data_IF_358371152956
#
_entry.id   IF_358371152956
#
_cell.length_a   1.000
_cell.length_b   1.000
_cell.length_c   1.000
_cell.angle_alpha   90.00
_cell.angle_beta   90.00
_cell.angle_gamma   90.00
#
_symmetry.space_group_name_H-M   'P 1'
#
loop_
_entity.id
_entity.type
_entity.pdbx_description
1 polymer ?
#
# COMPACT_ATOMS: atom_id res chain seq x y z
N UNK A 1 -20.34 0.54 -0.34
CA UNK A 1 -19.87 -0.56 -1.18
C UNK A 1 -18.31 1.03 -2.15
N UNK A 2 -18.68 2.07 -1.64
CA UNK A 2 -17.69 3.08 -1.83
C UNK A 2 -16.48 3.40 -1.13
N UNK A 3 -16.13 2.68 -0.03
CA UNK A 3 -15.29 2.39 0.73
C UNK A 3 -14.23 0.84 0.14
N UNK A 4 -14.93 0.37 -0.59
CA UNK A 4 -14.08 -1.08 -1.35
C UNK A 4 -13.32 -0.14 -2.59
N UNK A 5 -13.57 0.89 -3.52
CA UNK A 5 -13.20 1.22 -4.22
C UNK A 5 -12.26 2.27 -3.84
N UNK A 6 -12.67 3.12 -2.91
CA UNK A 6 -11.40 3.72 -2.39
C UNK A 6 -10.41 3.57 -1.57
N UNK A 7 -10.86 2.50 -1.02
CA UNK A 7 -9.39 1.43 -0.47
C UNK A 7 -8.91 0.55 -1.53
N UNK A 8 -9.28 -0.06 -2.90
CA UNK A 8 -8.48 -0.37 -3.88
C UNK A 8 -8.19 0.73 -4.56
N UNK A 9 -8.55 1.96 -4.80
CA UNK A 9 -7.82 3.18 -5.54
C UNK A 9 -6.44 3.65 -5.33
N UNK A 10 -6.70 3.86 -3.65
CA UNK A 10 -5.92 4.37 -2.65
C UNK A 10 -4.43 3.01 -3.08
N UNK A 11 -4.86 1.86 -2.65
CA UNK A 11 -3.83 1.25 -2.75
C UNK A 11 -3.06 0.74 -3.71
N UNK A 12 -3.85 1.30 -5.37
CA UNK A 12 -3.25 1.55 -6.27
C UNK A 12 -2.35 2.73 -6.91
N UNK A 13 -2.74 3.81 -5.85
CA UNK A 13 -2.27 5.28 -6.13
C UNK A 13 -0.60 5.02 -5.18
N UNK A 14 -0.76 4.28 -3.95
CA UNK A 14 0.18 3.88 -2.97
C UNK A 14 1.11 3.24 -3.74
N UNK A 15 0.93 2.09 -4.77
CA UNK A 15 1.53 1.40 -4.98
C UNK A 15 2.30 2.51 -6.38
N UNK A 16 1.86 3.66 -7.45
CA UNK A 16 2.64 3.93 -8.04
C UNK A 16 3.41 4.74 -7.46
N UNK A 17 3.11 5.46 -6.17
CA UNK A 17 3.81 6.51 -5.26
C UNK A 17 5.06 5.57 -5.01
N UNK A 18 4.98 4.43 -4.54
CA UNK A 18 6.17 3.68 -4.47
C UNK A 18 7.09 3.32 -5.22
N UNK A 19 6.46 3.06 -6.39
CA UNK A 19 7.43 3.04 -7.90
C UNK A 19 7.95 4.01 -8.16
N UNK A 20 7.40 4.84 -8.17
CA UNK A 20 8.36 6.52 -8.52
C UNK A 20 9.42 6.40 -7.92
N UNK A 21 8.97 6.04 -6.04
CA UNK A 21 10.19 6.68 -5.74
C UNK A 21 11.52 5.89 -5.29
N UNK A 22 11.05 4.56 -5.77
CA UNK A 22 11.85 3.38 -5.79
C UNK A 22 12.92 3.65 -7.45
N UNK A 23 12.00 4.28 -8.16
CA UNK A 23 13.05 4.90 -9.44
C UNK A 23 13.86 5.84 -9.09
N UNK A 24 13.08 6.91 -8.83
CA UNK A 24 13.95 8.05 -8.41
C UNK A 24 15.47 7.85 -7.03
N UNK A 25 14.87 7.24 -6.65
CA UNK A 25 16.02 6.77 -5.27
C UNK A 25 16.93 5.81 -5.81
N UNK A 26 17.10 5.11 -6.77
CA UNK A 26 17.61 3.85 -7.83
C UNK A 26 17.48 2.65 -6.81
N UNK A 27 16.64 2.33 -6.31
CA UNK A 27 16.49 1.32 -5.13
C UNK A 27 16.53 -0.30 -6.24
N UNK A 28 17.33 -1.32 -5.56
CA UNK A 28 17.57 -2.66 -6.22
C UNK A 28 16.18 -3.19 -6.59
N UNK A 29 15.34 -2.59 -5.80
CA UNK A 29 13.95 -3.51 -5.91
C UNK A 29 13.01 -2.40 -6.40
N UNK A 30 12.46 -2.18 -7.54
CA UNK A 30 12.05 -1.09 -8.33
C UNK A 30 10.57 -1.41 -8.20
N UNK A 31 9.85 -3.01 -8.49
CA UNK A 31 9.09 -3.27 -8.40
C UNK A 31 7.98 -3.48 -6.83
N UNK A 32 8.03 -2.17 -6.35
CA UNK A 32 7.26 -2.36 -5.09
C UNK A 32 5.64 -3.22 -4.58
N UNK A 33 5.50 -4.02 -5.20
CA UNK A 33 4.36 -5.03 -5.95
C UNK A 33 4.45 -6.19 -4.47
N UNK A 34 3.02 -5.77 -3.65
CA UNK A 34 2.81 -6.22 -2.68
C UNK A 34 1.76 -7.77 -2.89
N UNK A 35 1.11 -7.82 -4.23
CA UNK A 35 0.29 -8.76 -4.74
C UNK A 35 0.87 -9.42 -5.76
N UNK A 36 0.28 -10.48 -6.36
CA UNK A 36 1.00 -11.47 -8.02
C UNK A 36 0.13 -10.91 -8.83
N UNK A 37 -0.95 -10.41 -8.99
CA UNK A 37 -1.54 -10.37 -10.39
C UNK A 37 -1.68 -8.61 -9.91
N UNK A 38 -2.28 -8.24 -9.42
CA UNK A 38 -3.04 -6.66 -8.93
C UNK A 38 -1.63 -6.16 -8.80
N UNK A 39 -1.54 -4.62 -9.22
CA UNK A 39 -0.40 -3.41 -8.77
C UNK A 39 -0.83 -2.78 -7.80
N UNK A 40 -1.01 -3.61 -6.46
CA UNK A 40 -1.79 -2.62 -5.22
C UNK A 40 -0.76 -3.07 -3.93
N UNK A 41 -0.65 -1.91 -3.41
CA UNK A 41 -0.20 -2.08 -2.06
C UNK A 41 -1.11 -1.96 -1.19
N UNK A 42 -2.07 -2.86 -0.81
CA UNK A 42 -2.80 -2.54 0.34
C UNK A 42 -2.83 -1.90 1.82
N UNK A 43 -1.55 -1.73 2.44
CA UNK A 43 -1.29 -0.42 3.12
C UNK A 43 -1.64 0.80 3.11
N UNK A 44 -1.38 1.24 1.74
CA UNK A 44 -2.00 2.35 1.49
C UNK A 44 -3.52 2.55 1.74
N UNK A 45 -4.28 1.85 1.44
CA UNK A 45 -5.45 1.37 1.00
C UNK A 45 -6.49 1.09 2.84
N UNK A 46 -5.68 0.71 3.62
CA UNK A 46 -5.39 0.39 4.72
C UNK A 46 -5.25 1.76 5.82
N UNK A 47 -4.47 2.79 5.37
CA UNK A 47 -4.12 3.99 5.95
C UNK A 47 -5.24 4.93 5.64
N UNK A 48 -5.75 4.95 4.29
CA UNK A 48 -6.37 5.75 4.01
C UNK A 48 -7.81 5.57 4.75
N UNK A 49 -8.19 4.19 4.61
CA UNK A 49 -9.44 3.65 5.17
C UNK A 49 -9.90 4.35 6.54
N UNK A 50 -8.66 3.93 7.49
CA UNK A 50 -8.61 4.58 9.05
C UNK A 50 -8.70 6.23 8.92
N UNK A 51 -8.07 6.67 8.09
CA UNK A 51 -8.01 8.10 7.80
C UNK A 51 -9.15 9.14 7.88
N UNK A 52 -10.46 7.98 7.24
CA UNK A 52 -11.90 8.48 6.85
C UNK A 52 -12.39 8.16 8.19
N UNK A 53 -12.04 7.25 9.15
CA UNK A 53 -12.69 6.73 10.21
C UNK A 53 -12.30 7.92 10.95
N UNK A 54 -11.83 8.82 10.66
CA UNK A 54 -11.67 10.19 12.11
C UNK A 54 -13.04 11.11 12.01
N UNK A 55 -13.02 11.96 13.04
CA UNK A 55 -13.99 12.86 12.54
C UNK A 55 -13.59 13.70 11.79
N UNK A 56 -14.90 14.28 10.78
CA UNK A 56 -14.61 15.53 10.07
C UNK A 56 -13.38 17.09 10.49
N UNK A 57 -13.95 17.04 12.04
CA UNK A 57 -13.25 18.22 12.37
C UNK A 57 -11.51 18.23 12.06
N UNK A 58 -11.39 16.97 13.08
CA UNK A 58 -9.96 16.61 12.63
C UNK A 58 -9.49 16.40 11.18
N UNK A 59 -10.27 15.66 10.18
CA UNK A 59 -9.90 15.83 8.68
C UNK A 59 -9.45 17.05 7.96
N UNK A 60 -10.57 17.97 8.33
CA UNK A 60 -10.72 19.21 7.57
C UNK A 60 -9.39 20.35 8.46
N UNK A 61 -8.49 20.22 9.66
CA UNK A 61 -7.77 20.82 10.01
C UNK A 61 -6.39 20.23 9.97
N UNK A 62 -5.35 20.73 8.79
CA UNK A 62 -4.25 20.07 8.62
C UNK A 62 -3.04 20.10 9.88
N UNK A 63 -3.62 20.98 10.76
CA UNK A 63 -2.68 20.89 12.06
C UNK A 63 -2.35 19.40 13.18
N UNK A 64 -4.12 19.11 13.10
CA UNK A 64 -4.91 17.55 13.58
C UNK A 64 -4.71 16.46 12.49
N UNK A 65 -5.03 17.02 11.51
CA UNK A 65 -4.97 15.58 10.82
C UNK A 65 -3.48 15.25 10.46
N UNK A 66 -2.79 15.82 10.49
CA UNK A 66 -0.88 15.55 10.55
C UNK A 66 -0.61 14.83 11.07
N UNK A 67 -0.40 14.70 12.88
CA UNK A 67 -0.31 13.87 13.51
C UNK A 67 -1.32 12.85 14.13
N UNK A 68 -2.55 13.18 13.41
CA UNK A 68 -3.16 11.58 13.17
C UNK A 68 -2.96 10.78 12.04
N UNK A 69 -2.46 11.14 10.89
CA UNK A 69 -1.77 10.63 9.79
C UNK A 69 -0.72 10.05 10.18
N UNK A 70 0.40 10.55 10.83
CA UNK A 70 1.56 10.09 10.99
C UNK A 70 1.23 8.58 11.66
N UNK A 71 0.25 8.74 13.08
CA UNK A 71 0.07 7.30 13.80
C UNK A 71 -0.72 6.80 13.07
N UNK A 72 -1.64 6.97 12.49
CA UNK A 72 -2.74 5.74 11.88
C UNK A 72 -1.81 5.27 10.35
N UNK A 73 -1.22 6.11 9.60
CA UNK A 73 -0.52 4.99 8.86
C UNK A 73 0.50 4.29 8.99
N UNK A 74 1.44 4.49 10.32
CA UNK A 74 2.23 3.71 10.76
C UNK A 74 2.19 2.72 11.91
N UNK A 75 0.78 2.82 12.25
CA UNK A 75 -0.02 1.85 12.65
C UNK A 75 -0.12 0.65 11.44
N UNK A 76 -0.88 1.42 10.44
CA UNK A 76 -1.10 0.38 9.27
C UNK A 76 0.22 -0.48 8.43
N UNK A 77 0.80 0.91 8.25
CA UNK A 77 2.88 0.14 8.00
C UNK A 77 2.98 -1.01 9.17
N UNK A 78 3.12 -1.01 10.43
CA UNK A 78 3.45 -1.67 11.12
C UNK A 78 2.63 -2.92 11.57
N UNK A 79 1.10 -2.94 11.46
CA UNK A 79 0.26 -4.20 10.96
C UNK A 79 0.51 -4.94 10.18
N UNK A 80 0.43 -4.15 8.76
CA UNK A 80 0.90 -4.98 7.28
C UNK A 80 2.09 -5.32 7.63
N UNK A 81 3.31 -4.79 7.99
CA UNK A 81 4.38 -5.30 7.76
C UNK A 81 4.71 -7.10 9.00
N UNK A 82 3.89 -6.95 10.10
CA UNK A 82 3.55 -7.81 11.09
C UNK A 82 2.95 -8.87 10.44
N UNK A 83 1.64 -8.64 9.74
CA UNK A 83 0.77 -9.60 8.63
C UNK A 83 1.86 -10.64 7.86
N UNK A 84 2.66 -9.87 7.16
CA UNK A 84 3.22 -10.45 5.72
C UNK A 84 4.28 -11.42 6.34
N UNK A 85 5.19 -11.04 7.70
CA UNK A 85 6.29 -11.93 8.45
C UNK A 85 5.20 -13.23 8.72
N UNK A 86 4.16 -12.89 9.68
CA UNK A 86 3.58 -14.22 10.24
C UNK A 86 2.81 -14.71 9.21
N UNK A 87 1.93 -14.51 8.78
CA UNK A 87 1.06 -14.90 8.06
C UNK A 87 1.73 -15.39 6.33
N UNK A 88 2.32 -14.29 6.04
CA UNK A 88 3.47 -15.10 4.74
C UNK A 88 5.15 -15.26 4.49
N UNK A 89 5.46 -15.63 5.94
CA UNK A 89 6.35 -15.89 5.86
C UNK A 89 7.58 -14.86 5.48
N UNK A 90 7.36 -13.77 4.95
CA UNK A 90 7.98 -12.96 3.82
C UNK A 90 8.14 -11.34 4.15
N UNK A 91 9.35 -10.81 4.56
CA UNK A 91 9.38 -9.19 4.62
C UNK A 91 9.41 -8.73 3.41
N UNK A 92 8.39 -7.16 3.68
CA UNK A 92 8.35 -6.91 2.18
C UNK A 92 9.91 -5.58 2.43
N UNK A 93 9.65 -4.79 3.62
CA UNK A 93 10.55 -4.38 4.23
C UNK A 93 11.17 -4.15 5.31
N UNK A 94 12.45 -3.43 5.35
CA UNK A 94 13.36 -4.02 6.97
C UNK A 94 14.07 -2.79 6.73
N UNK A 95 13.43 -1.53 7.91
CA UNK A 95 13.99 -0.21 8.18
C UNK A 95 15.37 -0.28 9.67
N UNK A 96 15.43 -2.14 10.14
CA UNK A 96 16.94 -1.50 11.28
C UNK A 96 17.98 -1.08 11.27
N UNK A 97 18.25 -0.84 9.20
CA UNK A 97 19.17 -0.18 9.56
C UNK A 97 19.51 1.84 9.25
N UNK A 98 17.73 2.38 9.74
CA UNK A 98 17.86 3.06 9.45
C UNK A 98 17.71 4.24 10.98
N UNK A 99 17.85 5.30 11.37
CA UNK A 99 18.20 5.57 12.72
C UNK A 99 16.28 6.24 12.68
N UNK A 100 15.97 5.80 14.55
CA UNK A 100 14.73 5.68 14.85
C UNK A 100 13.88 4.97 14.29
N UNK A 101 14.71 3.85 13.83
CA UNK A 101 13.45 2.74 13.94
C UNK A 101 12.75 2.40 14.87
N UNK A 102 11.69 1.71 15.28
CA UNK A 102 11.09 0.97 16.18
C UNK A 102 10.92 -0.44 15.41
N UNK A 103 11.40 -1.44 16.00
CA UNK A 103 11.56 -2.60 15.43
C UNK A 103 12.51 -2.55 13.65
N UNK A 104 11.54 -3.42 13.12
CA UNK A 104 12.10 -4.02 11.96
C UNK A 104 11.08 -2.92 10.70
N UNK A 105 9.69 -2.53 11.05
CA UNK A 105 8.76 -2.53 10.28
C UNK A 105 8.18 -0.68 10.23
N UNK A 106 9.01 -0.09 11.13
CA UNK A 106 8.60 1.01 11.18
C UNK A 106 9.55 2.08 11.34
N UNK A 107 9.89 3.39 10.94
CA UNK A 107 11.05 4.41 11.44
C UNK A 107 10.02 6.01 11.55
N UNK A 108 10.67 6.44 12.17
CA UNK A 108 9.91 7.79 12.44
C UNK A 108 10.28 9.13 11.12
N UNK A 109 11.43 8.38 10.25
CA UNK A 109 11.22 9.11 8.77
C UNK A 109 10.29 9.27 7.99
N UNK A 110 10.20 7.62 7.85
CA UNK A 110 8.77 7.44 7.20
C UNK A 110 7.71 7.61 7.61
N UNK A 111 7.30 7.30 8.85
CA UNK A 111 5.90 7.75 9.76
C UNK A 111 5.51 9.56 9.15
N UNK A 112 6.67 10.38 9.05
CA UNK A 112 6.96 11.60 8.75
C UNK A 112 6.16 11.71 7.01
N UNK A 113 6.78 11.13 6.72
CA UNK A 113 7.21 11.26 5.03
C UNK A 113 4.87 11.04 4.53
N UNK A 114 5.02 9.83 5.82
CA UNK A 114 3.19 9.43 5.31
C UNK A 114 2.57 10.14 5.61
N UNK A 115 2.71 11.03 6.81
CA UNK A 115 1.87 12.26 7.33
C UNK A 115 1.92 13.10 6.47
N UNK A 116 2.73 13.58 5.73
CA UNK A 116 2.90 14.46 5.01
C UNK A 116 2.39 14.15 3.47
N UNK A 117 2.21 13.05 3.19
CA UNK A 117 1.61 12.41 1.87
C UNK A 117 0.25 12.61 2.19
N UNK A 118 0.24 11.79 3.29
CA UNK A 118 -1.63 11.53 3.70
C UNK A 118 -2.29 13.46 3.53
N UNK A 119 -2.13 14.13 4.10
CA UNK A 119 -2.14 15.26 3.91
C UNK A 119 -2.56 15.91 2.54
N UNK A 120 -1.43 15.95 1.14
CA UNK A 120 -1.47 16.12 -0.21
C UNK A 120 -1.67 15.63 -0.92
N UNK A 121 -2.18 13.70 -0.66
CA UNK A 121 -3.34 13.16 -1.06
C UNK A 121 -4.60 13.60 -0.52
N UNK A 122 -5.11 13.65 0.72
CA UNK A 122 -6.56 13.96 1.20
C UNK A 122 -7.06 14.88 0.77
N UNK A 123 -6.22 16.42 0.61
CA UNK A 123 -6.73 17.50 -0.09
C UNK A 123 -6.85 17.77 -1.49
N UNK A 124 -5.57 17.07 -1.90
CA UNK A 124 -5.24 17.57 -3.46
C UNK A 124 -6.55 16.17 -4.25
N UNK A 125 -6.37 14.84 -4.48
CA UNK A 125 -6.46 13.79 -4.45
C UNK A 125 -8.15 13.24 -4.11
N UNK A 126 -8.43 13.08 -2.58
CA UNK A 126 -9.31 12.69 -1.97
C UNK A 126 -10.46 12.74 -2.69
N UNK A 127 -11.27 14.36 -2.97
CA UNK A 127 -12.22 15.12 -3.44
C UNK A 127 -12.69 13.91 -5.21
N UNK A 128 -11.27 13.87 -5.76
CA UNK A 128 -11.53 13.13 -6.94
C UNK A 128 -11.52 11.48 -6.87
N UNK A 129 -10.97 11.16 -6.08
CA UNK A 129 -11.31 9.78 -5.44
C UNK A 129 -12.44 9.16 -5.06
N UNK A 130 -12.70 9.69 -4.15
CA UNK A 130 -14.66 10.09 -3.64
C UNK A 130 -15.32 9.71 -4.96
N UNK A 131 -15.23 10.54 -5.62
CA UNK A 131 -15.86 10.89 -6.82
C UNK A 131 -16.22 9.52 -7.98
N UNK A 132 -15.06 9.36 -8.26
CA UNK A 132 -14.58 7.98 -8.78
C UNK A 132 -14.97 6.99 -8.32
N UNK A 133 -15.22 6.38 -7.15
CA UNK A 133 -15.46 5.20 -6.28
C UNK A 133 -16.99 5.44 -6.67
N UNK A 134 -17.19 6.80 -6.24
CA UNK A 134 -19.32 6.66 -6.50
C UNK A 134 -19.52 6.50 -7.53
N UNK A 135 -18.73 6.65 -8.86
CA UNK A 135 -19.48 6.64 -9.88
C UNK A 135 -19.37 5.38 -10.33
N UNK A 136 -18.41 4.38 -10.33
CA UNK A 136 -18.47 3.13 -10.26
C UNK A 136 -19.72 2.05 -10.21
N UNK A 137 -20.29 1.67 -11.13
CA UNK A 137 -21.57 0.98 -10.53
C UNK A 137 -21.70 -0.38 -9.57
N UNK A 138 -22.55 -0.42 -9.16
CA UNK A 138 -22.56 -1.23 -8.05
C UNK A 138 -22.35 -3.19 -8.16
N UNK A 139 -22.87 -2.94 -9.51
CA UNK A 139 -22.60 -4.83 -10.66
C UNK A 139 -21.21 -5.22 -10.02
N UNK A 140 -20.22 -3.80 -10.43
CA UNK A 140 -18.93 -3.96 -10.67
C UNK A 140 -18.04 -4.38 -9.08
N UNK A 141 -18.84 -4.28 -8.02
CA UNK A 141 -18.09 -4.55 -6.92
C UNK A 141 -17.69 -6.24 -6.92
N UNK A 142 -19.11 -6.97 -6.93
CA UNK A 142 -18.40 -8.72 -6.85
C UNK A 142 -17.69 -9.05 -7.43
N UNK A 143 -17.57 -8.71 -9.08
CA UNK A 143 -16.50 -9.27 -9.33
C UNK A 143 -15.30 -8.77 -8.92
N UNK A 144 -15.01 -7.29 -8.43
CA UNK A 144 -13.41 -7.09 -8.36
C UNK A 144 -13.13 -7.74 -6.84
N UNK A 145 -13.77 -7.25 -6.00
CA UNK A 145 -13.90 -8.31 -4.79
C UNK A 145 -13.91 -9.80 -5.02
N UNK A 146 -14.14 -10.56 -6.00
CA UNK A 146 -13.46 -12.09 -5.93
C UNK A 146 -12.10 -11.73 -6.85
N UNK A 147 -11.89 -10.88 -7.55
CA UNK A 147 -10.55 -10.80 -8.31
C UNK A 147 -9.53 -10.67 -6.87
N UNK A 148 -9.84 -9.83 -6.44
CA UNK A 148 -8.81 -9.29 -4.88
C UNK A 148 -8.65 -10.31 -4.46
N UNK A 149 -9.89 -11.29 -3.98
CA UNK A 149 -9.76 -12.66 -3.00
C UNK A 149 -8.99 -13.27 -3.97
N UNK A 150 -9.32 -13.77 -5.04
CA UNK A 150 -8.28 -15.48 -5.38
C UNK A 150 -6.64 -14.24 -5.75
N UNK A 151 -6.79 -13.27 -5.83
CA UNK A 151 -5.38 -12.57 -6.06
C UNK A 151 -4.60 -12.33 -4.66
N UNK A 152 -5.55 -12.38 -3.66
CA UNK A 152 -4.55 -12.80 -2.14
C UNK A 152 -3.90 -13.97 -2.19
N UNK A 153 -5.33 -15.07 -2.17
CA UNK A 153 -4.54 -16.82 -2.00
C UNK A 153 -3.93 -16.91 -2.61
N UNK A 154 -3.92 -16.35 -3.91
CA UNK A 154 -2.81 -16.84 -4.96
C UNK A 154 -1.55 -16.52 -3.98
N UNK A 155 -1.55 -14.97 -4.32
CA UNK A 155 -0.15 -14.41 -3.37
C UNK A 155 0.32 -15.03 -2.37
N UNK A 156 -0.67 -15.43 -1.28
CA UNK A 156 -0.20 -16.17 0.15
C UNK A 156 0.55 -17.08 -0.23
N UNK A 157 -0.47 -18.21 -1.06
CA UNK A 157 0.26 -19.50 -1.84
C UNK A 157 2.14 -19.35 -2.22
N UNK A 158 1.46 -18.94 -3.01
CA UNK A 158 2.80 -18.51 -3.78
C UNK A 158 4.24 -17.95 -3.02
N UNK A 159 3.94 -17.03 -1.91
CA UNK A 159 4.80 -16.55 -0.82
C UNK A 159 5.32 -17.37 0.12
N UNK A 160 4.47 -18.22 0.65
CA UNK A 160 4.20 -19.44 1.89
C UNK A 160 5.42 -20.01 1.20
N UNK A 161 5.29 -20.61 -0.09
CA UNK A 161 6.40 -21.96 -0.85
C UNK A 161 7.26 -21.24 -0.79
N UNK A 162 7.55 -19.59 -1.53
CA UNK A 162 8.87 -19.72 -1.79
C UNK A 162 9.68 -18.71 -0.94
N UNK A 163 8.68 -18.03 0.23
CA UNK A 163 9.17 -17.11 1.07
C UNK A 163 10.46 -16.13 0.31
N UNK A 164 10.12 -16.16 -0.99
CA UNK A 164 10.77 -14.28 -1.47
C UNK A 164 9.96 -14.05 -2.28
N UNK A 165 9.67 -12.17 -1.61
CA UNK A 165 9.17 -11.51 -2.87
C UNK A 165 9.46 -11.65 -3.99
N UNK A 166 10.76 -11.90 -4.29
CA UNK A 166 11.05 -11.47 -5.92
C UNK A 166 10.34 -12.85 -6.80
N UNK A 167 9.16 -13.51 -6.14
CA UNK A 167 8.33 -14.45 -7.00
C UNK A 167 7.41 -13.80 -7.68
N UNK A 168 7.05 -12.62 -6.95
CA UNK A 168 6.18 -11.74 -7.53
C UNK A 168 5.81 -10.65 -8.31
N UNK A 169 7.56 -11.34 -9.16
CA UNK A 169 7.84 -10.26 -10.05
C UNK A 169 8.16 -11.38 -11.65
N UNK A 170 7.15 -12.28 -11.61
CA UNK A 170 7.23 -13.31 -12.96
C UNK A 170 7.60 -12.52 -14.00
N UNK A 171 6.73 -11.35 -14.28
CA UNK A 171 7.08 -10.56 -15.47
C UNK A 171 8.29 -10.39 -16.07
N UNK A 172 9.68 -10.12 -14.99
CA UNK A 172 11.02 -9.29 -15.37
C UNK A 172 11.82 -10.54 -16.43
N UNK A 173 10.96 -11.62 -15.76
CA UNK A 173 11.88 -13.42 -16.23
C UNK A 173 11.38 -13.14 -17.93
N UNK A 174 10.06 -12.92 -18.18
CA UNK A 174 9.62 -12.15 -19.52
C UNK A 174 10.63 -11.40 -20.48
N UNK A 175 10.85 -10.42 -19.94
CA UNK A 175 11.74 -9.34 -20.63
C UNK A 175 13.19 -9.37 -20.56
N UNK A 176 13.42 -10.40 -19.84
CA UNK A 176 15.14 -11.00 -19.84
C UNK A 176 14.93 -12.14 -21.25
N UNK A 177 15.40 -11.03 -22.46
CA UNK A 177 15.55 -12.12 -23.48
C UNK A 177 16.85 -12.73 -23.32
N UNK A 178 16.81 -13.93 -23.72
CA UNK A 178 18.07 -14.72 -23.48
C UNK A 178 19.23 -13.92 -24.41
N UNK A 179 20.59 -14.24 -23.66
CA UNK A 179 21.12 -13.32 -24.47
C UNK A 179 21.95 -14.45 -25.75
N UNK A 180 21.68 -14.04 -26.87
CA UNK A 180 21.96 -14.56 -28.10
C UNK A 180 23.30 -14.96 -28.24
#
# INVERSE_FOLDING_TARGET
MSLFWIFLIYSFVGFLIEVGYARLSGESKQDRKCRLLLPTCPVYGLGALGLLLLPERVRAQPLLLFPAAVLICTAAELLAGLFYEKVFLVSFWDYSHLPLHLGRHICLRFSLYWGALTLALYYLLHPTIAWLAAAIPTWATPPAAALLCVDTVLTALLLRRTRDTGSLRWYVRLFRRKPA
#
